data_IF_071447031975
#
_entry.id   IF_071447031975
#
_cell.length_a   1.000
_cell.length_b   1.000
_cell.length_c   1.000
_cell.angle_alpha   90.00
_cell.angle_beta   90.00
_cell.angle_gamma   90.00
#
_symmetry.space_group_name_H-M   'P 1'
#
loop_
_entity.id
_entity.type
_entity.pdbx_description
1 polymer ?
#
# COMPACT_ATOMS: atom_id res chain seq x y z
N UNK A 1 0.19 4.58 -26.29
CA UNK A 1 0.42 4.00 -24.62
C UNK A 1 -0.52 3.15 -24.45
N UNK A 2 0.34 1.89 -23.76
CA UNK A 2 0.24 1.12 -23.59
C UNK A 2 -0.45 1.14 -21.85
N UNK A 3 -1.61 1.18 -21.38
CA UNK A 3 -2.17 1.07 -20.04
C UNK A 3 -2.40 -0.23 -19.88
N UNK A 4 -1.88 -0.89 -18.75
CA UNK A 4 -2.31 -2.21 -18.10
C UNK A 4 -3.02 -1.65 -16.71
N UNK A 5 -3.73 -2.80 -16.33
CA UNK A 5 -4.19 -2.52 -15.10
C UNK A 5 -4.14 -4.13 -13.99
N UNK A 6 -3.75 -3.93 -12.75
CA UNK A 6 -3.69 -4.93 -12.08
C UNK A 6 -4.92 -4.30 -10.46
N UNK A 7 -4.92 -5.65 -9.98
CA UNK A 7 -5.93 -5.75 -9.34
C UNK A 7 -4.79 -5.72 -7.71
N UNK A 8 -4.83 -5.06 -6.89
CA UNK A 8 -4.57 -5.35 -5.41
C UNK A 8 -5.18 -5.30 -4.22
N UNK A 9 -5.19 -5.77 -2.89
CA UNK A 9 -6.14 -6.23 -2.18
C UNK A 9 -5.62 -5.66 -0.88
N UNK A 10 -6.41 -4.47 -0.35
CA UNK A 10 -6.40 -4.16 1.03
C UNK A 10 -6.80 -4.16 1.53
N UNK A 11 -6.60 -4.41 2.74
CA UNK A 11 -7.58 -5.27 4.03
C UNK A 11 -8.77 -5.90 3.73
N UNK A 12 -8.19 -7.03 2.69
CA UNK A 12 -9.28 -7.68 2.23
C UNK A 12 -10.03 -7.26 0.89
N UNK A 13 -10.61 -5.76 1.03
CA UNK A 13 -10.64 -4.68 0.19
C UNK A 13 -10.25 -4.74 -1.38
N UNK A 14 -10.86 -5.26 -2.71
CA UNK A 14 -10.06 -4.98 -4.17
C UNK A 14 -9.42 -3.98 -4.67
N UNK A 15 -8.59 -3.41 -5.40
CA UNK A 15 -8.88 -1.76 -5.69
C UNK A 15 -7.81 -2.36 -7.35
N UNK A 16 -8.18 -1.51 -7.89
CA UNK A 16 -8.20 -1.64 -9.47
C UNK A 16 -6.89 -0.56 -9.91
N UNK A 17 -5.72 -0.80 -9.90
CA UNK A 17 -4.90 0.39 -9.85
C UNK A 17 -4.17 0.24 -11.40
N UNK A 18 -3.97 1.33 -12.66
CA UNK A 18 -3.30 1.73 -13.38
C UNK A 18 -1.92 1.49 -12.97
N UNK A 19 -1.32 1.23 -14.76
CA UNK A 19 0.07 1.14 -14.96
C UNK A 19 0.97 0.81 -16.11
N UNK A 20 1.59 0.85 -16.02
CA UNK A 20 2.71 0.41 -17.37
C UNK A 20 2.88 -1.09 -17.94
N UNK A 21 2.85 -1.16 -19.15
CA UNK A 21 2.65 -2.67 -19.55
C UNK A 21 4.05 -2.94 -18.73
N UNK A 22 4.20 -4.32 -18.26
CA UNK A 22 5.60 -4.62 -17.65
C UNK A 22 5.37 -4.54 -16.07
N UNK A 23 4.53 -3.44 -15.67
CA UNK A 23 4.62 -3.26 -14.25
C UNK A 23 3.33 -3.56 -13.43
N UNK A 24 3.03 -4.45 -13.85
CA UNK A 24 2.05 -5.33 -13.33
C UNK A 24 2.71 -5.95 -11.92
N UNK A 25 3.76 -6.74 -11.96
CA UNK A 25 4.19 -7.34 -10.40
C UNK A 25 5.06 -6.37 -9.85
N UNK A 26 5.39 -5.60 -10.37
CA UNK A 26 6.02 -4.26 -9.81
C UNK A 26 4.80 -3.97 -8.39
N UNK A 27 3.65 -3.35 -9.34
CA UNK A 27 2.61 -2.70 -8.63
C UNK A 27 1.83 -3.86 -7.89
N UNK A 28 2.02 -4.83 -8.16
CA UNK A 28 1.38 -6.20 -6.89
C UNK A 28 2.07 -5.62 -5.89
N UNK A 29 3.40 -6.14 -5.85
CA UNK A 29 4.18 -6.47 -4.82
C UNK A 29 4.76 -5.13 -4.07
N UNK A 30 4.09 -3.34 -4.83
CA UNK A 30 3.81 -2.38 -3.54
C UNK A 30 2.20 -2.62 -2.95
N UNK A 31 1.39 -3.31 -3.26
CA UNK A 31 0.15 -3.73 -2.97
C UNK A 31 0.64 -4.52 -1.79
N UNK A 32 1.09 -5.51 -1.92
CA UNK A 32 1.52 -6.73 -0.30
C UNK A 32 2.27 -5.56 0.30
N UNK A 33 2.83 -4.77 0.64
CA UNK A 33 4.04 -4.08 1.26
C UNK A 33 3.13 -3.15 1.70
N UNK A 34 1.78 -2.59 1.06
CA UNK A 34 1.41 -0.99 1.79
C UNK A 34 0.03 -2.31 2.78
N UNK A 35 -0.36 -3.58 2.20
CA UNK A 35 -1.27 -4.79 2.85
C UNK A 35 -0.32 -4.97 4.28
N UNK A 36 0.78 -5.65 4.11
CA UNK A 36 1.61 -5.66 5.48
C UNK A 36 1.85 -4.41 6.71
N UNK A 37 1.97 -3.22 6.50
CA UNK A 37 2.19 -2.09 7.04
C UNK A 37 0.64 -2.11 7.55
N UNK A 38 -0.25 -2.57 6.95
CA UNK A 38 -1.74 -1.78 6.96
C UNK A 38 -1.86 -3.29 8.52
N UNK A 39 -1.84 -4.72 8.21
CA UNK A 39 -2.33 -5.23 8.89
C UNK A 39 -1.32 -5.03 10.57
N UNK A 40 0.00 -4.79 10.31
CA UNK A 40 0.78 -4.42 11.49
C UNK A 40 0.37 -3.31 12.12
N UNK A 41 -0.25 -1.97 11.72
CA UNK A 41 -1.13 -1.20 11.96
C UNK A 41 -2.59 -1.96 12.96
N UNK A 42 -3.30 -2.57 12.01
CA UNK A 42 -4.46 -3.10 13.14
C UNK A 42 -4.19 -4.18 14.39
N UNK A 43 -2.68 -4.86 14.37
CA UNK A 43 -2.48 -5.76 15.01
C UNK A 43 -2.06 -4.61 16.36
N UNK A 44 -1.40 -3.73 15.98
CA UNK A 44 -1.03 -2.71 17.22
C UNK A 44 -1.78 -1.53 17.46
N UNK A 45 -2.97 -1.12 16.79
CA UNK A 45 -3.71 -0.13 17.17
C UNK A 45 -5.24 -0.64 17.16
N UNK A 46 -5.45 -1.69 16.88
CA UNK A 46 -6.76 -2.45 16.82
C UNK A 46 -7.75 -1.74 15.62
N UNK A 47 -8.98 -2.13 15.20
CA UNK A 47 -9.90 -1.70 14.46
C UNK A 47 -10.08 -0.21 14.27
N UNK A 48 -9.74 0.45 13.78
CA UNK A 48 -9.95 1.74 12.96
C UNK A 48 -10.39 1.93 11.79
N UNK A 49 -11.29 3.10 11.38
CA UNK A 49 -11.90 3.27 10.34
C UNK A 49 -10.98 3.65 9.08
N UNK A 50 -11.02 2.60 8.16
CA UNK A 50 -10.49 2.20 6.87
C UNK A 50 -9.22 4.01 6.60
N UNK A 51 -9.65 4.83 5.90
CA UNK A 51 -9.72 5.98 5.81
C UNK A 51 -8.35 6.32 6.37
N UNK A 52 -8.77 6.19 7.89
CA UNK A 52 -7.51 6.84 8.89
C UNK A 52 -5.87 5.52 8.52
N UNK A 53 -6.44 4.79 8.73
CA UNK A 53 -6.03 3.10 8.45
C UNK A 53 -4.72 3.66 7.48
N UNK A 54 -5.33 3.79 5.83
CA UNK A 54 -4.81 4.12 5.01
C UNK A 54 -3.87 5.55 4.90
N UNK A 55 -4.23 6.12 5.75
CA UNK A 55 -3.96 7.69 5.98
C UNK A 55 -2.64 7.41 6.57
N UNK A 56 -2.66 6.44 8.14
CA UNK A 56 -1.37 6.06 8.87
C UNK A 56 -0.38 5.48 7.70
N UNK A 57 -0.86 4.84 7.01
CA UNK A 57 0.14 3.69 5.96
C UNK A 57 0.77 4.58 5.22
N UNK A 58 0.41 5.82 4.80
CA UNK A 58 0.76 6.41 3.66
C UNK A 58 1.81 7.68 4.23
N UNK A 59 1.57 7.70 5.72
CA UNK A 59 2.44 8.95 6.22
C UNK A 59 3.99 7.79 6.50
N UNK A 60 3.58 6.51 7.27
CA UNK A 60 5.10 5.44 7.33
C UNK A 60 5.88 5.33 5.95
N UNK A 61 5.10 5.50 4.49
CA UNK A 61 6.10 5.09 3.49
C UNK A 61 6.26 6.16 2.66
N UNK A 62 5.54 7.48 3.34
CA UNK A 62 6.07 9.04 3.10
C UNK A 62 7.52 8.99 3.96
N UNK A 63 7.72 8.52 5.20
CA UNK A 63 8.84 8.86 5.74
C UNK A 63 9.60 7.63 5.49
N UNK A 64 9.47 6.79 5.19
CA UNK A 64 10.49 5.87 4.60
C UNK A 64 11.41 6.44 3.44
N UNK A 65 10.14 6.87 2.47
CA UNK A 65 10.74 7.18 0.82
C UNK A 65 11.44 8.35 1.18
N UNK A 66 11.38 9.53 2.27
CA UNK A 66 11.87 10.45 2.13
C UNK A 66 13.37 10.52 3.10
N UNK A 67 13.77 8.97 3.07
CA UNK A 67 15.14 8.61 3.54
C UNK A 67 15.35 8.85 5.28
N UNK A 68 14.54 9.24 5.72
CA UNK A 68 14.71 9.08 7.25
C UNK A 68 14.92 7.43 8.12
N UNK A 69 15.03 6.75 7.19
CA UNK A 69 15.36 5.43 7.65
C UNK A 69 16.51 5.62 8.92
N UNK A 70 17.51 6.16 8.88
CA UNK A 70 18.14 6.42 9.77
C UNK A 70 17.85 6.65 11.11
N UNK A 71 17.51 5.92 11.90
CA UNK A 71 18.52 5.45 13.19
C UNK A 71 18.21 4.07 14.01
#
# INVERSE_FOLDING_TARGET
>A
MSQSVVTIRLNGNPYQIGCGAGEEAHVSKLGEEVESIMQSLIASVGQIGEARLLAMVALILADRAAGNADE
#
